data_IF_538700551916
#
_entry.id   IF_538700551916
#
_cell.length_a   1.000
_cell.length_b   1.000
_cell.length_c   1.000
_cell.angle_alpha   90.00
_cell.angle_beta   90.00
_cell.angle_gamma   90.00
#
_symmetry.space_group_name_H-M   'P 1'
#
loop_
_entity.id
_entity.type
_entity.pdbx_description
1 polymer ?
#
# COMPACT_ATOMS: atom_id res chain seq x y z
N UNK A 1 -18.51 -36.73 40.10
CA UNK A 1 -17.39 -35.02 39.75
C UNK A 1 -16.97 -35.41 38.40
N UNK A 2 -16.77 -36.49 38.06
CA UNK A 2 -15.61 -36.76 36.51
C UNK A 2 -16.08 -35.98 35.35
N UNK A 3 -17.53 -35.85 35.28
CA UNK A 3 -18.28 -35.36 34.09
C UNK A 3 -18.22 -33.93 33.96
N UNK A 4 -18.65 -33.41 34.97
CA UNK A 4 -18.72 -31.94 35.16
C UNK A 4 -17.34 -30.97 35.05
N UNK A 5 -16.20 -31.92 35.52
CA UNK A 5 -14.52 -31.56 35.26
C UNK A 5 -14.17 -31.54 34.13
N UNK A 6 -14.82 -32.69 33.12
CA UNK A 6 -14.62 -32.68 31.55
C UNK A 6 -15.19 -32.08 30.55
N UNK A 7 -16.15 -31.23 31.17
CA UNK A 7 -17.14 -30.20 30.29
C UNK A 7 -16.20 -28.78 30.82
N UNK A 8 -16.01 -28.59 31.90
CA UNK A 8 -15.52 -27.59 32.10
C UNK A 8 -13.91 -27.61 31.73
N UNK A 9 -13.25 -28.46 31.58
CA UNK A 9 -12.10 -28.79 30.67
C UNK A 9 -12.27 -28.22 29.00
N UNK A 10 -13.27 -28.98 28.79
CA UNK A 10 -13.93 -28.62 27.25
C UNK A 10 -14.03 -27.43 27.25
N UNK A 11 -14.82 -26.41 27.78
CA UNK A 11 -14.76 -25.04 27.80
C UNK A 11 -13.92 -24.08 27.74
N UNK A 12 -12.61 -24.20 28.19
CA UNK A 12 -11.46 -23.61 28.58
C UNK A 12 -10.58 -24.18 27.43
N UNK A 13 -10.80 -25.14 26.52
CA UNK A 13 -10.26 -25.38 25.21
C UNK A 13 -11.03 -24.62 24.10
N UNK A 14 -12.49 -25.08 24.44
CA UNK A 14 -12.84 -23.70 23.28
C UNK A 14 -12.69 -22.03 23.66
N UNK A 15 -12.64 -21.95 24.94
CA UNK A 15 -12.00 -20.08 24.87
C UNK A 15 -10.55 -19.85 24.26
N UNK A 16 -9.71 -21.07 24.31
CA UNK A 16 -8.34 -20.97 23.98
C UNK A 16 -8.61 -20.78 22.34
N UNK A 17 -9.82 -21.35 21.50
CA UNK A 17 -9.69 -21.26 20.10
C UNK A 17 -9.75 -20.24 19.60
N UNK A 18 -9.95 -19.04 20.49
CA UNK A 18 -10.07 -17.91 19.52
C UNK A 18 -9.08 -17.39 19.44
N UNK A 19 -8.16 -18.01 18.21
CA UNK A 19 -7.25 -16.67 18.10
C UNK A 19 -8.03 -15.94 16.99
N UNK A 20 -8.68 -14.85 17.70
CA UNK A 20 -8.58 -13.48 17.22
C UNK A 20 -7.60 -12.96 17.25
N UNK A 21 -6.48 -13.20 16.13
CA UNK A 21 -5.47 -13.17 15.29
C UNK A 21 -5.39 -11.31 16.10
N UNK A 22 -4.50 -10.55 16.96
CA UNK A 22 -4.27 -9.69 17.00
C UNK A 22 -4.03 -8.49 15.97
N UNK A 23 -4.42 -7.92 15.91
CA UNK A 23 -4.49 -6.88 15.02
C UNK A 23 -3.07 -6.14 15.19
N UNK A 24 -1.94 -6.79 14.88
CA UNK A 24 -0.66 -5.89 15.05
C UNK A 24 -0.30 -4.44 14.38
N UNK A 25 -0.34 -3.25 14.79
CA UNK A 25 -0.41 -2.19 13.80
C UNK A 25 1.10 -2.61 12.93
N UNK A 26 1.40 -2.42 11.72
CA UNK A 26 2.60 -2.64 11.37
C UNK A 26 3.32 -1.27 11.85
N UNK A 27 3.63 -1.19 10.38
CA UNK A 27 5.25 0.07 10.51
C UNK A 27 3.95 1.22 9.89
N UNK A 28 4.03 2.43 9.85
CA UNK A 28 3.68 3.45 9.56
C UNK A 28 4.87 4.47 8.90
N UNK A 29 4.79 4.75 7.63
CA UNK A 29 5.42 5.60 6.74
C UNK A 29 4.51 6.75 6.28
N UNK A 30 5.28 7.80 6.66
CA UNK A 30 5.07 8.83 6.58
C UNK A 30 5.24 9.02 5.10
N UNK A 31 4.02 9.59 3.80
CA UNK A 31 3.91 9.36 2.59
C UNK A 31 3.98 10.90 2.08
N UNK A 32 3.54 11.79 3.27
CA UNK A 32 3.40 13.16 2.77
C UNK A 32 1.99 13.80 2.22
N UNK A 33 1.58 14.83 1.43
CA UNK A 33 0.18 15.61 1.65
C UNK A 33 -0.74 14.99 1.02
N UNK A 34 -1.85 14.37 0.75
CA UNK A 34 -2.83 13.72 0.33
C UNK A 34 -2.07 12.57 -0.79
N UNK A 35 -1.96 11.64 -0.05
CA UNK A 35 -1.62 10.81 -0.92
C UNK A 35 -2.89 9.68 -1.81
N UNK A 36 -2.58 9.35 -3.27
CA UNK A 36 -3.56 8.51 -3.67
C UNK A 36 -3.50 7.49 -2.92
N UNK A 37 -4.46 6.54 -4.01
CA UNK A 37 -4.91 4.89 -3.44
C UNK A 37 -3.12 4.43 -4.01
N UNK A 38 -2.68 3.20 -3.74
CA UNK A 38 -2.08 2.24 -4.15
C UNK A 38 -2.21 1.52 -5.22
N UNK A 39 -1.14 1.80 -6.54
CA UNK A 39 -1.38 0.95 -7.99
C UNK A 39 -0.21 -0.49 -7.77
N UNK A 40 -0.69 -1.07 -8.01
CA UNK A 40 0.33 -2.48 -8.52
C UNK A 40 0.53 -1.73 -9.83
N UNK A 41 1.77 -2.69 -9.95
CA UNK A 41 2.80 -2.18 -11.14
C UNK A 41 3.55 -3.29 -11.57
N UNK A 42 3.72 -3.83 -12.96
CA UNK A 42 4.69 -4.89 -12.91
C UNK A 42 5.65 -4.27 -14.30
N UNK A 43 7.25 -4.86 -13.87
CA UNK A 43 7.77 -4.95 -15.16
C UNK A 43 8.86 -5.45 -15.00
N UNK A 44 9.78 -5.46 -16.06
CA UNK A 44 10.90 -6.75 -16.95
C UNK A 44 11.21 -7.17 -14.88
N UNK A 45 11.81 -6.58 -14.22
CA UNK A 45 11.87 -6.86 -12.53
C UNK A 45 11.35 -7.05 -11.65
N UNK A 46 10.02 -7.30 -11.89
CA UNK A 46 8.97 -8.17 -11.13
C UNK A 46 7.76 -6.52 -11.02
N UNK A 47 6.85 -7.40 -9.54
CA UNK A 47 5.76 -6.23 -9.09
C UNK A 47 6.09 -5.30 -8.01
N UNK A 48 5.33 -4.16 -7.72
CA UNK A 48 6.09 -3.26 -7.57
C UNK A 48 4.81 -2.29 -7.06
N UNK A 49 4.64 -1.39 -6.09
CA UNK A 49 3.34 -0.63 -5.85
C UNK A 49 3.63 0.94 -5.81
N UNK A 50 2.54 1.69 -6.32
CA UNK A 50 3.54 2.93 -6.28
C UNK A 50 1.76 4.23 -5.91
N UNK A 51 2.03 4.72 -5.05
CA UNK A 51 1.12 5.58 -4.61
C UNK A 51 1.51 7.22 -5.03
N UNK A 52 1.08 8.03 -5.54
CA UNK A 52 1.23 9.27 -5.98
C UNK A 52 0.49 10.20 -4.66
N UNK A 53 1.68 11.09 -4.39
CA UNK A 53 1.80 12.05 -3.49
C UNK A 53 1.33 12.97 -4.08
N UNK A 54 -0.13 14.20 -3.85
CA UNK A 54 -0.89 14.84 -4.71
C UNK A 54 -0.14 16.36 -4.60
N UNK A 55 0.11 16.48 -2.98
CA UNK A 55 0.45 17.93 -2.43
C UNK A 55 1.55 17.80 -3.22
N UNK A 56 2.69 16.98 -3.29
CA UNK A 56 3.97 17.24 -3.76
C UNK A 56 4.48 16.93 -4.78
N UNK A 57 3.61 16.58 -5.70
CA UNK A 57 3.61 15.55 -7.00
C UNK A 57 4.75 14.59 -7.22
N UNK A 58 4.39 13.71 -6.44
CA UNK A 58 5.60 12.67 -6.30
C UNK A 58 5.03 11.02 -6.52
N UNK A 59 5.91 10.27 -7.01
CA UNK A 59 5.63 8.97 -6.99
C UNK A 59 6.59 8.33 -5.89
N UNK A 60 5.99 7.52 -4.96
CA UNK A 60 6.65 6.70 -3.66
C UNK A 60 6.51 5.16 -4.33
N UNK A 61 7.52 4.42 -4.41
CA UNK A 61 7.31 3.33 -5.09
C UNK A 61 8.05 2.42 -3.99
N UNK A 62 7.12 1.53 -3.86
CA UNK A 62 7.40 0.18 -2.89
C UNK A 62 7.84 -0.96 -3.29
N UNK A 63 8.41 -1.93 -2.48
CA UNK A 63 9.13 -3.43 -2.95
C UNK A 63 7.40 -4.31 -2.46
N UNK A 64 7.74 -5.89 -3.24
CA UNK A 64 6.23 -6.44 -2.41
C UNK A 64 5.84 -6.50 -1.19
N UNK A 65 6.70 -5.88 -0.04
CA UNK A 65 7.05 -6.24 1.13
C UNK A 65 6.10 -4.67 1.50
N UNK A 66 5.78 -3.50 0.81
CA UNK A 66 5.25 -2.41 1.18
C UNK A 66 6.43 -1.54 2.23
N UNK A 67 7.60 -2.02 1.60
CA UNK A 67 8.72 -0.69 2.10
C UNK A 67 9.04 -0.17 0.67
N UNK A 68 9.28 1.21 1.20
CA UNK A 68 9.66 2.03 0.12
C UNK A 68 10.91 2.45 -0.12
N UNK A 69 11.14 1.76 -1.67
CA UNK A 69 12.20 1.41 -2.25
C UNK A 69 13.22 3.33 -3.22
N UNK A 70 12.07 3.91 -3.24
CA UNK A 70 12.64 4.88 -4.41
C UNK A 70 11.12 6.24 -4.20
N UNK A 71 11.75 7.46 -4.56
CA UNK A 71 10.64 8.70 -4.37
C UNK A 71 11.19 9.41 -5.76
N UNK A 72 9.90 9.13 -7.07
CA UNK A 72 9.76 10.12 -8.08
C UNK A 72 9.56 11.32 -7.51
N UNK A 73 10.70 12.37 -7.97
CA UNK A 73 10.39 13.83 -7.48
C UNK A 73 10.61 14.89 -9.01
N UNK A 74 10.75 14.14 -9.81
CA UNK A 74 11.25 14.80 -11.28
C UNK A 74 10.07 15.70 -11.80
N UNK A 75 8.72 15.62 -11.20
CA UNK A 75 7.41 15.62 -11.59
C UNK A 75 6.96 17.02 -10.61
N UNK A 76 8.01 16.84 -10.05
CA UNK A 76 7.40 18.26 -8.71
C UNK A 76 6.81 19.65 -9.47
N UNK A 77 7.15 19.65 -10.72
CA UNK A 77 6.73 21.14 -11.58
C UNK A 77 5.76 21.14 -12.32
N UNK A 78 4.97 19.75 -12.40
CA UNK A 78 3.86 19.30 -13.52
C UNK A 78 2.32 19.15 -12.36
N UNK A 79 2.46 19.38 -10.88
CA UNK A 79 1.28 19.20 -10.53
C UNK A 79 0.47 18.12 -11.27
N UNK A 80 1.07 17.24 -10.41
CA UNK A 80 0.48 15.58 -10.84
C UNK A 80 -0.61 15.46 -9.76
N UNK A 81 -1.81 14.98 -10.29
CA UNK A 81 -3.51 14.67 -9.45
C UNK A 81 -3.77 13.20 -9.46
N UNK A 82 -3.56 12.95 -11.09
CA UNK A 82 -4.01 11.73 -11.12
C UNK A 82 -2.63 10.56 -11.73
N UNK A 83 -2.83 9.49 -11.87
CA UNK A 83 -2.43 8.32 -12.44
C UNK A 83 -3.28 7.15 -13.20
N UNK A 84 -2.75 6.82 -13.94
CA UNK A 84 -3.04 5.12 -14.64
C UNK A 84 -2.38 4.72 -14.87
N UNK A 85 -2.11 3.20 -14.62
CA UNK A 85 -1.24 2.02 -15.32
C UNK A 85 -1.81 1.27 -16.36
N UNK A 86 -1.24 1.21 -17.12
CA UNK A 86 -1.24 0.59 -18.28
C UNK A 86 -0.34 0.04 -19.19
N UNK A 87 -0.50 -0.96 -19.71
CA UNK A 87 0.37 -1.89 -20.87
C UNK A 87 1.91 -1.50 -20.35
N UNK A 88 2.07 -1.43 -19.13
CA UNK A 88 3.18 -1.75 -18.09
C UNK A 88 4.16 -0.12 -17.94
N UNK A 89 3.46 0.71 -18.12
CA UNK A 89 3.44 2.14 -17.88
C UNK A 89 2.72 2.71 -17.62
N UNK A 90 3.11 3.72 -16.34
CA UNK A 90 2.52 4.65 -15.75
C UNK A 90 2.03 5.99 -16.60
N UNK A 91 1.07 6.32 -16.67
CA UNK A 91 0.36 7.72 -16.87
C UNK A 91 0.23 8.74 -16.11
N UNK A 92 0.66 10.09 -15.81
CA UNK A 92 0.61 10.94 -15.10
C UNK A 92 -0.01 11.97 -15.55
N UNK A 93 -1.08 12.40 -14.91
CA UNK A 93 -1.61 13.68 -15.79
C UNK A 93 -1.42 14.75 -14.70
N UNK A 94 -0.53 15.59 -15.02
CA UNK A 94 -0.41 17.20 -14.40
C UNK A 94 -1.10 18.09 -14.58
N UNK A 95 -2.02 18.37 -13.95
CA UNK A 95 -3.38 18.89 -13.53
C UNK A 95 -3.00 20.74 -13.99
N UNK A 96 -1.72 21.09 -13.84
CA UNK A 96 -1.23 22.59 -13.55
C UNK A 96 -0.82 22.43 -14.69
N UNK A 97 0.30 21.73 -15.24
CA UNK A 97 1.29 22.04 -16.47
C UNK A 97 0.46 21.48 -17.91
N UNK A 98 -1.16 20.89 -17.71
CA UNK A 98 -1.89 20.10 -18.56
C UNK A 98 -0.70 18.94 -19.60
N UNK A 99 0.11 18.35 -18.92
CA UNK A 99 1.06 17.82 -19.66
C UNK A 99 0.34 16.00 -19.45
N UNK A 100 1.02 15.39 -20.09
CA UNK A 100 0.90 13.61 -19.47
C UNK A 100 2.56 13.15 -19.73
N UNK A 101 2.65 12.76 -18.28
CA UNK A 101 3.97 12.62 -18.34
C UNK A 101 3.62 10.96 -18.07
N UNK A 102 5.05 10.20 -19.05
CA UNK A 102 5.08 8.74 -18.84
C UNK A 102 6.10 8.62 -18.35
N UNK A 103 5.43 7.10 -17.60
CA UNK A 103 7.04 6.88 -16.74
C UNK A 103 6.97 5.36 -16.93
N UNK A 104 8.36 4.85 -17.58
CA UNK A 104 8.52 2.93 -17.91
C UNK A 104 8.76 3.08 -16.78
#
# INVERSE_FOLDING_TARGET
>A
MKRSMMLFLLFIVILKGNVLGTITFGQRYPLGVMPSRIVEVENSSGTYYVTLVKGDSELVVFDTSFRPITIFDTMRNDGINDLIYRDGKLYCFGFYSGRLVVVD
#
